data_IF_650860986316
#
_entry.id   IF_650860986316
#
_cell.length_a   1.000
_cell.length_b   1.000
_cell.length_c   1.000
_cell.angle_alpha   90.00
_cell.angle_beta   90.00
_cell.angle_gamma   90.00
#
_symmetry.space_group_name_H-M   'P 1'
#
loop_
_entity.id
_entity.type
_entity.pdbx_description
1 polymer ?
#
# COMPACT_ATOMS: atom_id res chain seq x y z
N UNK A 1 -19.71 -13.23 0.76
CA UNK A 1 -19.43 -11.81 1.58
C UNK A 1 -18.19 -11.60 1.29
N UNK A 2 -18.51 -9.80 0.38
CA UNK A 2 -17.09 -9.21 -0.63
C UNK A 2 -16.00 -9.36 0.11
N UNK A 3 -16.09 -9.36 1.51
CA UNK A 3 -14.41 -9.05 2.17
C UNK A 3 -13.79 -10.68 2.06
N UNK A 4 -14.31 -11.65 1.97
CA UNK A 4 -13.68 -13.09 2.21
C UNK A 4 -13.25 -13.37 0.50
N UNK A 5 -14.06 -12.86 -0.28
CA UNK A 5 -13.70 -13.31 -1.84
C UNK A 5 -12.21 -12.30 -1.79
N UNK A 6 -12.62 -11.12 -1.74
CA UNK A 6 -11.45 -10.25 -1.48
C UNK A 6 -10.07 -10.70 -1.25
N UNK A 7 -10.00 -11.15 -0.06
CA UNK A 7 -9.19 -12.17 0.73
C UNK A 7 -8.57 -13.03 -0.14
N UNK A 8 -9.59 -14.18 -0.62
CA UNK A 8 -9.29 -15.15 -1.86
C UNK A 8 -8.09 -14.72 -2.74
N UNK A 9 -9.18 -13.68 -3.16
CA UNK A 9 -8.04 -12.76 -4.56
C UNK A 9 -6.99 -13.25 -4.16
N UNK A 10 -6.43 -12.54 -3.56
CA UNK A 10 -5.44 -12.14 -3.18
C UNK A 10 -3.87 -12.71 -2.57
N UNK A 11 -4.90 -14.24 -1.75
CA UNK A 11 -4.14 -15.48 -1.48
C UNK A 11 -3.88 -16.11 -2.96
N UNK A 12 -4.43 -16.16 -3.81
CA UNK A 12 -4.68 -16.62 -5.05
C UNK A 12 -3.28 -16.13 -5.93
N UNK A 13 -3.22 -15.26 -5.78
CA UNK A 13 -2.38 -13.81 -6.19
C UNK A 13 -0.62 -14.12 -5.49
N UNK A 14 -0.63 -15.21 -4.26
CA UNK A 14 0.79 -15.40 -3.63
C UNK A 14 0.71 -14.10 -3.53
N UNK A 15 -0.24 -13.33 -2.89
CA UNK A 15 0.27 -11.71 -1.97
C UNK A 15 -0.10 -11.59 -0.87
N UNK A 16 -0.89 -12.65 0.10
CA UNK A 16 -1.41 -12.89 1.07
C UNK A 16 -1.56 -14.47 1.80
N UNK A 17 -1.11 -14.77 2.95
CA UNK A 17 -1.28 -16.19 3.39
C UNK A 17 -2.95 -15.84 4.54
N UNK A 18 -3.39 -17.02 4.18
CA UNK A 18 -4.37 -16.82 5.50
C UNK A 18 -3.66 -17.99 6.22
N UNK A 19 -3.69 -18.22 7.38
CA UNK A 19 -3.37 -18.80 9.01
C UNK A 19 -3.92 -19.23 9.75
N UNK A 20 -3.89 -19.78 10.68
CA UNK A 20 -5.14 -20.22 11.82
C UNK A 20 -4.35 -19.00 12.75
N UNK A 21 -5.28 -18.49 13.39
CA UNK A 21 -4.63 -17.89 14.93
C UNK A 21 -3.97 -18.64 16.17
N UNK A 22 -4.19 -20.14 15.91
CA UNK A 22 -2.99 -20.94 16.86
C UNK A 22 -1.77 -20.69 16.64
N UNK A 23 -1.38 -19.88 15.48
CA UNK A 23 0.25 -19.72 15.31
C UNK A 23 0.60 -18.79 16.54
N UNK A 24 -0.21 -17.97 17.11
CA UNK A 24 0.08 -17.21 18.19
C UNK A 24 0.52 -17.66 19.14
N UNK A 25 0.24 -18.96 19.50
CA UNK A 25 0.83 -20.10 20.16
C UNK A 25 2.08 -20.11 19.72
N UNK A 26 2.90 -19.79 18.95
CA UNK A 26 3.84 -20.49 18.44
C UNK A 26 4.98 -19.23 18.50
N UNK A 27 4.53 -18.01 18.46
CA UNK A 27 5.26 -17.22 17.60
C UNK A 27 5.68 -16.09 18.46
N UNK A 28 6.62 -15.35 19.18
CA UNK A 28 6.78 -14.10 20.33
C UNK A 28 6.70 -13.12 19.72
N UNK A 29 6.21 -12.85 18.42
CA UNK A 29 7.05 -11.27 17.78
C UNK A 29 5.56 -10.91 16.95
N UNK A 30 4.39 -11.59 16.92
CA UNK A 30 3.40 -11.37 16.08
C UNK A 30 2.84 -9.80 16.74
N UNK A 31 2.53 -9.28 15.71
CA UNK A 31 1.76 -7.74 16.30
C UNK A 31 0.58 -8.31 15.42
N UNK A 32 -0.43 -7.71 16.07
CA UNK A 32 -2.48 -8.05 15.57
C UNK A 32 -2.68 -6.76 15.25
N UNK A 33 -3.18 -6.42 13.99
CA UNK A 33 -3.45 -5.01 13.42
C UNK A 33 -5.21 -5.05 13.59
N UNK A 34 -5.78 -4.05 13.74
CA UNK A 34 -7.21 -3.78 13.02
C UNK A 34 -6.94 -4.26 11.52
N UNK A 35 -8.04 -4.63 11.16
CA UNK A 35 -8.35 -5.18 9.75
C UNK A 35 -9.54 -4.80 9.16
N UNK A 36 -9.65 -3.43 8.59
CA UNK A 36 -11.04 -3.18 8.10
C UNK A 36 -11.45 -3.33 6.76
N UNK A 37 -12.47 -2.83 6.20
CA UNK A 37 -13.46 -3.21 4.90
C UNK A 37 -14.10 -1.79 4.42
N UNK A 38 -13.51 -1.39 3.22
CA UNK A 38 -14.34 -0.13 3.42
C UNK A 38 -14.56 0.04 1.67
N UNK A 39 -15.72 0.73 1.51
CA UNK A 39 -16.32 0.63 -0.02
C UNK A 39 -15.46 1.83 -0.83
N UNK A 40 -15.42 1.03 -1.96
CA UNK A 40 -15.07 1.55 -3.43
C UNK A 40 -15.54 2.97 -4.11
N UNK A 41 -15.09 4.13 -3.82
CA UNK A 41 -16.01 5.35 -4.02
C UNK A 41 -17.33 4.96 -3.55
N UNK A 42 -18.31 5.79 -4.00
CA UNK A 42 -19.65 5.91 -3.44
C UNK A 42 -20.34 4.57 -3.70
N UNK A 43 -19.82 3.81 -3.79
CA UNK A 43 -20.15 1.96 -4.26
C UNK A 43 -20.85 1.86 -2.38
N UNK A 44 -21.89 0.90 -2.31
CA UNK A 44 -21.99 0.02 -1.26
C UNK A 44 -20.87 -0.93 -0.85
N UNK A 45 -20.00 -1.21 0.48
CA UNK A 45 -19.11 -1.94 0.59
C UNK A 45 -19.29 -3.09 0.20
N UNK A 46 -20.84 -3.68 0.74
CA UNK A 46 -21.11 -4.89 0.78
C UNK A 46 -21.27 -5.80 -0.75
N UNK A 47 -21.17 -4.31 -1.63
CA UNK A 47 -20.99 -5.11 -3.38
C UNK A 47 -19.80 -4.35 -3.67
N UNK A 48 -18.95 -3.60 -3.36
CA UNK A 48 -17.29 -3.50 -3.89
C UNK A 48 -16.59 -2.57 -2.81
N UNK A 49 -15.55 -3.70 -2.05
CA UNK A 49 -14.99 -2.60 -1.12
C UNK A 49 -13.71 -3.08 -1.24
N UNK A 50 -12.20 -2.39 -0.38
CA UNK A 50 -10.99 -3.02 -0.02
C UNK A 50 -10.74 -3.10 1.15
N UNK A 51 -9.62 -4.26 1.14
CA UNK A 51 -9.35 -4.55 2.77
C UNK A 51 -8.45 -3.17 2.71
N UNK A 52 -8.54 -2.50 4.07
CA UNK A 52 -7.43 -1.80 5.21
C UNK A 52 -7.03 -2.35 6.01
N UNK A 53 -5.41 -1.99 6.44
CA UNK A 53 -4.95 -2.39 7.37
C UNK A 53 -4.22 -0.67 7.90
N UNK A 54 -5.02 -0.55 9.42
CA UNK A 54 -4.49 0.35 10.14
C UNK A 54 -3.10 0.56 10.38
N UNK A 55 -2.30 0.44 9.81
CA UNK A 55 -0.76 0.37 9.89
C UNK A 55 -0.16 1.59 11.06
N UNK A 56 -1.32 2.51 11.34
CA UNK A 56 -0.60 3.84 12.45
C UNK A 56 -1.06 3.35 13.68
N UNK A 57 -2.11 2.38 14.00
CA UNK A 57 -2.28 1.81 15.18
C UNK A 57 -1.74 0.60 15.61
N UNK A 58 -2.36 0.19 17.05
CA UNK A 58 -2.06 1.57 18.28
C UNK A 58 -0.69 2.52 17.82
N UNK A 59 -1.22 3.81 18.21
CA UNK A 59 -0.28 5.07 18.02
C UNK A 59 0.77 4.32 19.02
N UNK A 60 2.66 5.00 18.79
CA UNK A 60 4.03 4.21 19.28
C UNK A 60 4.00 3.04 19.00
N UNK A 61 2.77 2.06 18.84
CA UNK A 61 3.36 0.71 18.83
C UNK A 61 2.80 0.13 17.60
N UNK A 62 2.78 1.21 16.43
CA UNK A 62 2.34 0.90 15.26
C UNK A 62 3.18 -0.02 14.45
N UNK A 63 2.92 -0.17 13.10
CA UNK A 63 3.75 -0.72 11.94
C UNK A 63 4.56 0.57 11.65
N UNK A 64 4.04 1.74 11.07
CA UNK A 64 4.48 2.88 11.27
C UNK A 64 5.14 3.34 11.87
N UNK A 65 4.60 3.30 13.34
CA UNK A 65 5.94 3.74 14.49
C UNK A 65 7.18 2.94 14.60
N UNK A 66 6.89 1.75 14.19
CA UNK A 66 8.27 0.67 14.37
C UNK A 66 9.17 0.62 13.29
N UNK A 67 8.29 1.38 11.55
CA UNK A 67 8.73 1.14 10.65
C UNK A 67 10.59 2.09 10.66
N UNK A 68 11.82 1.35 10.89
CA UNK A 68 13.33 2.72 10.96
C UNK A 68 13.09 3.59 9.48
N UNK A 69 13.56 4.80 9.76
CA UNK A 69 13.59 5.54 8.72
C UNK A 69 14.59 6.16 8.20
N UNK A 70 15.78 6.43 9.13
CA UNK A 70 17.13 6.57 9.38
C UNK A 70 18.09 6.31 8.13
N UNK A 71 17.91 4.86 7.64
CA UNK A 71 18.50 4.45 6.39
C UNK A 71 18.19 5.23 4.88
N UNK A 72 16.82 5.67 5.13
CA UNK A 72 16.32 5.87 3.54
C UNK A 72 16.42 7.31 2.94
N UNK A 73 16.56 7.26 1.28
CA UNK A 73 16.61 8.63 1.15
C UNK A 73 15.28 9.25 1.32
N UNK A 74 15.34 10.67 1.87
CA UNK A 74 14.31 11.61 1.91
C UNK A 74 13.57 12.00 1.00
N UNK A 75 12.37 11.37 0.76
CA UNK A 75 11.42 11.72 -0.15
C UNK A 75 11.40 12.92 -0.38
N UNK A 76 12.27 13.37 -1.80
CA UNK A 76 12.08 14.62 -2.37
C UNK A 76 10.82 15.06 -3.36
N UNK A 77 9.58 15.52 -2.86
CA UNK A 77 8.54 15.66 -3.49
C UNK A 77 8.89 17.11 -3.93
N UNK A 78 9.20 17.30 -5.27
CA UNK A 78 9.42 18.28 -6.37
C UNK A 78 7.77 19.19 -5.76
N UNK A 79 7.99 20.42 -6.05
CA UNK A 79 6.37 20.91 -6.13
C UNK A 79 5.73 21.15 -7.87
N UNK A 80 4.69 20.57 -7.71
CA UNK A 80 4.24 20.24 -8.93
C UNK A 80 4.16 21.29 -9.75
N UNK A 81 4.74 22.99 -9.60
CA UNK A 81 5.24 23.94 -10.31
C UNK A 81 6.58 23.89 -10.75
N UNK A 82 7.63 22.56 -10.53
CA UNK A 82 8.59 22.08 -11.19
C UNK A 82 8.74 21.55 -12.32
N UNK A 83 7.64 20.47 -12.58
CA UNK A 83 7.21 19.39 -13.39
C UNK A 83 6.36 20.76 -14.45
N UNK A 84 5.90 21.73 -14.28
CA UNK A 84 4.88 22.28 -14.92
C UNK A 84 5.85 23.56 -15.97
N UNK A 85 6.78 24.21 -15.24
CA UNK A 85 8.31 25.17 -15.89
C UNK A 85 8.82 24.03 -16.34
N UNK A 86 9.11 22.56 -16.13
CA UNK A 86 9.52 21.71 -17.15
C UNK A 86 9.67 21.42 -18.51
N UNK A 87 7.86 21.20 -18.38
CA UNK A 87 7.07 21.03 -19.34
C UNK A 87 6.50 22.33 -20.45
N UNK A 88 6.79 23.17 -19.90
CA UNK A 88 6.56 24.62 -20.68
C UNK A 88 8.02 25.17 -20.99
N UNK A 89 8.94 24.81 -20.82
CA UNK A 89 10.23 24.79 -21.33
C UNK A 89 11.02 23.98 -22.67
N UNK A 90 10.69 22.78 -22.22
CA UNK A 90 10.90 22.13 -23.67
C UNK A 90 9.46 22.36 -24.22
N UNK A 91 8.35 22.72 -24.17
CA UNK A 91 7.40 23.09 -25.10
C UNK A 91 7.80 24.18 -25.98
N UNK A 92 8.65 25.45 -25.08
CA UNK A 92 9.16 26.93 -25.88
C UNK A 92 10.81 26.35 -26.54
N UNK A 93 11.22 25.52 -26.41
CA UNK A 93 12.62 24.76 -26.75
C UNK A 93 11.84 24.22 -28.57
N UNK A 94 10.90 23.56 -28.33
CA UNK A 94 10.19 22.83 -29.38
C UNK A 94 9.87 23.38 -30.77
N UNK A 95 10.28 22.70 -31.85
CA UNK A 95 9.89 23.20 -33.06
C UNK A 95 7.94 23.60 -33.02
N UNK A 96 8.12 24.88 -32.87
CA UNK A 96 6.57 25.88 -33.10
C UNK A 96 5.72 25.16 -34.32
N UNK A 97 5.93 24.46 -34.72
CA UNK A 97 5.20 23.20 -35.99
C UNK A 97 5.00 22.31 -35.43
N UNK A 98 5.43 21.57 -34.11
CA UNK A 98 4.90 20.10 -33.50
C UNK A 98 4.45 20.15 -32.38
N UNK A 99 3.72 19.55 -31.79
CA UNK A 99 2.70 19.57 -31.00
C UNK A 99 3.30 19.06 -29.69
N UNK A 100 3.87 19.73 -28.86
CA UNK A 100 4.23 19.17 -27.92
C UNK A 100 2.86 18.30 -27.01
N UNK A 101 2.93 17.21 -26.32
CA UNK A 101 2.32 16.17 -26.04
C UNK A 101 2.93 15.77 -24.46
N UNK A 102 2.00 16.17 -23.43
CA UNK A 102 2.30 15.40 -22.00
C UNK A 102 1.80 13.73 -22.30
N UNK A 103 2.55 13.04 -21.76
CA UNK A 103 2.24 11.66 -21.47
C UNK A 103 1.82 10.88 -20.04
N UNK A 104 0.74 10.92 -19.34
CA UNK A 104 1.13 10.40 -18.00
C UNK A 104 0.32 9.13 -18.06
N UNK A 105 0.71 8.59 -17.00
CA UNK A 105 1.02 7.07 -16.54
C UNK A 105 0.31 6.59 -14.95
N UNK A 106 -0.27 6.10 -14.58
CA UNK A 106 -0.61 5.45 -13.12
C UNK A 106 -0.02 3.78 -12.95
N UNK A 107 1.25 3.94 -12.20
CA UNK A 107 1.35 2.53 -12.25
C UNK A 107 0.56 1.47 -11.36
N UNK A 108 -0.36 0.86 -11.39
CA UNK A 108 -1.57 0.37 -11.00
C UNK A 108 -0.81 -0.87 -10.24
N UNK A 109 -1.19 -0.73 -8.55
CA UNK A 109 -0.71 -2.03 -7.73
C UNK A 109 0.83 -1.94 -7.56
N UNK A 110 1.32 -0.21 -7.58
CA UNK A 110 3.31 -0.09 -6.91
C UNK A 110 3.18 -0.77 -6.06
N UNK A 111 2.33 -0.51 -4.96
CA UNK A 111 2.64 -1.23 -3.60
C UNK A 111 2.99 -2.78 -3.80
N UNK A 112 1.84 -3.19 -4.79
CA UNK A 112 1.52 -4.76 -4.39
C UNK A 112 3.35 -5.21 -4.98
N UNK A 113 3.97 -4.53 -6.01
CA UNK A 113 5.41 -4.89 -6.98
C UNK A 113 6.78 -4.95 -5.63
N UNK A 114 6.64 -4.29 -4.71
CA UNK A 114 7.85 -3.98 -3.07
C UNK A 114 6.96 -5.10 -2.30
N UNK A 115 8.03 -6.33 -2.49
CA UNK A 115 8.28 -6.98 -1.03
C UNK A 115 8.51 -6.56 0.13
N UNK A 116 7.71 -7.22 1.01
CA UNK A 116 8.36 -6.29 2.18
C UNK A 116 8.65 -7.90 3.34
N UNK A 117 9.82 -7.33 4.07
CA UNK A 117 9.89 -8.32 5.25
C UNK A 117 8.86 -9.00 6.07
N UNK A 118 8.78 -10.20 6.33
CA UNK A 118 7.28 -10.67 6.80
C UNK A 118 7.00 -10.79 8.37
N UNK A 119 6.80 -9.34 8.46
CA UNK A 119 6.68 -8.90 10.02
C UNK A 119 5.38 -8.46 10.32
N UNK A 120 4.70 -7.81 9.23
CA UNK A 120 3.22 -7.14 9.08
C UNK A 120 2.14 -8.91 9.19
N UNK A 121 1.09 -8.69 10.33
CA UNK A 121 0.45 -9.63 10.88
C UNK A 121 -1.13 -9.03 11.01
N UNK A 122 -2.51 -9.36 10.23
CA UNK A 122 -3.69 -8.78 10.84
C UNK A 122 -4.58 -9.68 11.21
N UNK A 123 -5.50 -9.93 11.98
CA UNK A 123 -6.30 -10.65 12.61
C UNK A 123 -7.60 -10.31 11.43
N UNK A 124 -8.41 -11.67 11.38
CA UNK A 124 -10.18 -11.85 10.84
C UNK A 124 -10.51 -12.12 12.25
N UNK A 125 -10.99 -11.20 12.56
CA UNK A 125 -12.33 -11.35 13.71
C UNK A 125 -13.32 -12.04 13.77
N UNK A 126 -13.70 -12.55 12.64
CA UNK A 126 -14.76 -13.32 11.82
C UNK A 126 -14.60 -14.69 11.82
N UNK A 127 -12.75 -14.94 11.87
CA UNK A 127 -12.60 -16.49 11.65
C UNK A 127 -11.57 -17.19 12.05
N UNK A 128 -11.34 -16.70 13.49
CA UNK A 128 -10.39 -16.93 14.06
C UNK A 128 -8.92 -17.25 12.92
N UNK A 129 -8.63 -16.37 11.96
CA UNK A 129 -7.76 -16.72 11.06
C UNK A 129 -6.91 -15.55 11.16
N UNK A 130 -5.56 -15.61 11.21
CA UNK A 130 -4.70 -14.22 10.36
C UNK A 130 -4.49 -14.29 9.30
N UNK A 131 -4.33 -12.95 8.61
CA UNK A 131 -3.93 -12.74 7.84
C UNK A 131 -2.22 -11.93 7.06
N UNK A 132 -1.54 -12.74 6.37
CA UNK A 132 0.02 -12.12 6.88
C UNK A 132 0.29 -11.72 5.45
N UNK A 133 0.60 -10.78 4.99
CA UNK A 133 0.91 -9.74 4.12
C UNK A 133 2.50 -10.09 3.68
N UNK A 134 2.92 -10.37 2.50
CA UNK A 134 3.76 -10.49 1.81
C UNK A 134 4.53 -9.37 1.05
N UNK A 135 3.31 -8.21 0.83
CA UNK A 135 4.11 -6.92 0.14
C UNK A 135 3.63 -5.83 0.78
N UNK A 136 4.08 -4.96 0.34
CA UNK A 136 4.42 -3.04 0.73
C UNK A 136 2.71 -3.33 0.98
N UNK A 137 2.10 -2.52 2.12
CA UNK A 137 0.67 -2.36 2.70
C UNK A 137 0.50 -1.09 1.88
N UNK A 138 -0.72 -0.91 1.44
CA UNK A 138 -1.03 0.93 1.27
C UNK A 138 -1.36 1.54 2.82
N UNK A 139 -0.73 2.41 3.06
CA UNK A 139 -0.46 3.32 3.35
C UNK A 139 0.70 2.80 4.66
N UNK A 140 1.68 2.31 4.59
CA UNK A 140 2.57 2.11 4.66
C UNK A 140 3.85 3.64 5.17
N UNK A 141 4.20 4.20 5.89
CA UNK A 141 5.14 5.42 5.68
C UNK A 141 6.14 5.47 4.82
N UNK A 142 6.86 4.33 4.49
CA UNK A 142 8.27 4.40 3.65
C UNK A 142 7.81 3.82 2.59
N UNK A 143 6.23 3.59 1.87
CA UNK A 143 6.20 3.44 0.81
C UNK A 143 6.09 4.27 -0.32
N UNK A 144 5.79 6.24 -0.33
CA UNK A 144 6.03 6.54 -1.43
C UNK A 144 7.80 6.38 -2.16
N UNK A 145 8.49 6.47 -0.94
CA UNK A 145 10.28 6.07 -1.05
C UNK A 145 10.73 5.17 -1.73
N UNK A 146 10.16 4.05 -1.34
CA UNK A 146 10.43 3.01 -1.85
C UNK A 146 9.73 3.17 -3.23
N UNK A 147 9.00 3.52 -3.77
CA UNK A 147 8.66 4.05 -5.58
C UNK A 147 9.00 5.37 -6.07
N UNK A 148 10.27 5.77 -5.33
CA UNK A 148 10.66 7.17 -6.05
C UNK A 148 12.35 6.30 -6.39
N UNK A 149 11.57 6.12 -7.56
CA UNK A 149 13.51 5.79 -8.23
C UNK A 149 14.19 7.15 -9.32
#
# INVERSE_FOLDING_TARGET
NVHITNIRREQDACRRFVVDSNILEIGTEIIVRPFGFVAKGDKDPNISGRTIHDLSCPKAYSVNDATETDDKPALTCQPCTSVVRQVLSIAEESNPLQLTTLMDGDVAEAARKVGIHAGSVCRIPEAKALVLDLFALFGWTLSPAEYDF
#
